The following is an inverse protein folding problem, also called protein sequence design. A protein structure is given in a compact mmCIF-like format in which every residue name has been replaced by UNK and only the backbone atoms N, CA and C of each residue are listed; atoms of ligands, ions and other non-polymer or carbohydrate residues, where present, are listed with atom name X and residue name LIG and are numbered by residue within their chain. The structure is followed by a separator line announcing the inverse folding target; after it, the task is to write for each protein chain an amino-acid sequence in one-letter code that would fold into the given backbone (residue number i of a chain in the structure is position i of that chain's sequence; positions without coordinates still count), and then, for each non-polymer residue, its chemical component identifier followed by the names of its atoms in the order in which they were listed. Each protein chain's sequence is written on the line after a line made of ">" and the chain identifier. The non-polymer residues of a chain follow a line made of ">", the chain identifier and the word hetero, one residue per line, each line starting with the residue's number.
data_IF_663711843596
#
_entry.id   IF_663711843596
#
_cell.length_a   1.000
_cell.length_b   1.000
_cell.length_c   1.000
_cell.angle_alpha   90.00
_cell.angle_beta   90.00
_cell.angle_gamma   90.00
#
_symmetry.space_group_name_H-M   'P 1'
#
loop_
_entity.id
_entity.type
_entity.pdbx_description
1 polymer ?
#
# COMPACT_ATOMS: atom_id res chain seq x y z
N UNK A 1 -11.14 -18.81 5.82
CA UNK A 1 -11.30 -18.31 4.15
C UNK A 1 -12.54 -19.13 3.59
N UNK A 2 -14.05 -19.42 3.18
CA UNK A 2 -14.54 -20.49 3.21
C UNK A 2 -14.13 -20.57 1.62
N UNK A 3 -14.21 -21.82 1.03
CA UNK A 3 -13.71 -22.20 -0.68
C UNK A 3 -15.27 -22.50 -0.89
N UNK A 4 -15.65 -21.85 -2.89
CA UNK A 4 -16.35 -22.64 -3.52
C UNK A 4 -16.52 -22.71 -4.58
N UNK A 5 -16.49 -23.68 -5.33
CA UNK A 5 -16.31 -24.08 -6.82
C UNK A 5 -16.89 -22.85 -7.92
N UNK A 6 -17.25 -22.31 -8.86
CA UNK A 6 -17.63 -21.30 -9.57
C UNK A 6 -18.77 -21.95 -10.22
N UNK A 7 -19.34 -23.19 -10.43
CA UNK A 7 -20.66 -23.76 -10.26
C UNK A 7 -21.49 -23.11 -8.80
N UNK A 8 -20.87 -23.32 -8.19
CA UNK A 8 -21.59 -22.95 -6.72
C UNK A 8 -21.97 -21.85 -5.98
N UNK A 9 -20.87 -20.73 -6.95
CA UNK A 9 -21.63 -19.17 -7.22
C UNK A 9 -22.40 -18.81 -7.93
N UNK A 10 -22.47 -19.46 -9.35
CA UNK A 10 -23.39 -19.28 -10.01
C UNK A 10 -24.53 -19.30 -9.84
N UNK A 11 -25.20 -20.45 -8.70
CA UNK A 11 -26.56 -20.60 -7.92
C UNK A 11 -27.33 -19.23 -7.75
N UNK A 12 -28.36 -19.79 -8.60
CA UNK A 12 -29.58 -18.99 -8.50
C UNK A 12 -29.76 -18.28 -6.65
N UNK A 13 -29.64 -18.91 -5.86
CA UNK A 13 -30.22 -18.90 -4.32
C UNK A 13 -28.64 -17.63 -3.81
N UNK A 14 -28.02 -17.27 -4.57
CA UNK A 14 -27.20 -16.08 -4.05
C UNK A 14 -26.46 -16.54 -2.11
N UNK A 15 -26.10 -17.60 -1.95
CA UNK A 15 -25.79 -18.14 -0.38
C UNK A 15 -24.27 -17.54 -1.02
N UNK A 16 -23.37 -17.73 -1.73
CA UNK A 16 -21.84 -17.66 -1.86
C UNK A 16 -21.82 -16.07 -1.51
N UNK A 17 -22.68 -14.93 -1.99
CA UNK A 17 -22.74 -13.60 -2.11
C UNK A 17 -23.34 -13.14 -0.93
N UNK A 18 -24.33 -13.84 -0.21
CA UNK A 18 -24.33 -13.48 1.06
C UNK A 18 -23.22 -13.63 2.35
N UNK A 19 -22.89 -14.77 2.17
CA UNK A 19 -21.37 -14.84 2.60
C UNK A 19 -20.30 -14.04 2.23
N UNK A 20 -20.22 -13.72 1.34
CA UNK A 20 -19.35 -13.13 1.04
C UNK A 20 -19.39 -11.37 1.76
N UNK A 21 -20.59 -10.99 1.63
CA UNK A 21 -21.11 -9.81 2.28
C UNK A 21 -20.53 -9.48 3.52
N UNK A 22 -20.26 -10.39 4.35
CA UNK A 22 -19.97 -10.69 5.79
C UNK A 22 -18.36 -10.67 6.10
N UNK A 23 -18.03 -12.38 5.15
CA UNK A 23 -16.81 -12.52 5.00
C UNK A 23 -15.74 -12.85 3.60
N UNK A 24 -14.59 -12.18 3.25
CA UNK A 24 -14.31 -12.77 2.10
C UNK A 24 -14.68 -14.38 1.41
N UNK A 25 -14.53 -14.67 0.34
CA UNK A 25 -14.79 -15.88 0.13
C UNK A 25 -14.27 -15.86 -1.20
N UNK A 26 -13.29 -17.61 -1.28
CA UNK A 26 -12.00 -18.19 -2.59
C UNK A 26 -13.43 -19.05 -3.07
N UNK A 27 -13.27 -17.88 -4.79
CA UNK A 27 -13.60 -19.12 -5.88
C UNK A 27 -12.33 -20.22 -6.86
N UNK A 28 -13.14 -21.45 -6.95
CA UNK A 28 -11.87 -22.37 -7.44
C UNK A 28 -12.50 -22.64 -8.47
N UNK A 29 -11.74 -22.69 -9.59
CA UNK A 29 -11.94 -23.32 -11.11
C UNK A 29 -10.76 -24.61 -11.01
N UNK A 30 -11.80 -25.85 -11.05
CA UNK A 30 -10.96 -26.98 -11.16
C UNK A 30 -10.15 -27.23 -9.92
N UNK A 31 -10.83 -27.35 -8.80
CA UNK A 31 -10.07 -27.15 -7.78
C UNK A 31 -8.34 -26.22 -7.52
N UNK A 32 -8.23 -25.29 -8.48
CA UNK A 32 -7.49 -23.97 -7.73
C UNK A 32 -8.15 -22.67 -7.95
N UNK A 33 -7.41 -22.16 -7.40
CA UNK A 33 -7.54 -20.52 -6.53
C UNK A 33 -7.70 -19.73 -8.06
N UNK A 34 -8.61 -19.26 -8.45
CA UNK A 34 -8.96 -18.48 -9.27
C UNK A 34 -9.46 -16.53 -8.84
N UNK A 35 -10.34 -17.03 -7.75
CA UNK A 35 -10.50 -15.14 -7.63
C UNK A 35 -11.43 -15.04 -6.14
N UNK A 36 -11.30 -13.89 -5.93
CA UNK A 36 -12.08 -13.69 -4.42
C UNK A 36 -13.00 -13.13 -4.26
N UNK A 37 -13.86 -13.41 -4.01
CA UNK A 37 -15.48 -12.38 -3.55
C UNK A 37 -15.77 -11.57 -2.45
N UNK A 38 -15.95 -10.56 -1.97
CA UNK A 38 -15.86 -9.49 -0.81
C UNK A 38 -16.76 -8.36 -1.36
N UNK A 39 -17.56 -7.99 0.11
CA UNK A 39 -18.42 -6.55 -0.48
C UNK A 39 -17.32 -5.83 -0.65
N UNK A 40 -18.06 -4.83 -1.21
CA UNK A 40 -17.69 -3.25 -1.83
C UNK A 40 -17.04 -2.95 -0.77
N UNK A 41 -17.30 -2.49 0.22
CA UNK A 41 -16.91 -1.97 1.50
C UNK A 41 -15.76 -2.84 2.03
N UNK A 42 -15.77 -3.85 1.96
CA UNK A 42 -14.58 -4.40 2.61
C UNK A 42 -13.43 -4.62 1.64
N UNK A 43 -13.57 -4.21 0.40
CA UNK A 43 -12.72 -4.17 -0.75
C UNK A 43 -12.23 -2.67 -0.42
N UNK A 44 -13.02 -1.65 -0.50
CA UNK A 44 -12.50 -0.31 0.17
C UNK A 44 -11.74 -0.27 1.27
N UNK A 45 -11.98 -0.71 1.88
CA UNK A 45 -11.55 -0.79 3.51
C UNK A 45 -9.55 -1.48 3.07
N UNK A 46 -10.08 -2.50 2.27
CA UNK A 46 -8.96 -2.94 2.33
C UNK A 46 -7.65 -2.01 1.77
N UNK A 47 -8.11 -2.02 0.50
CA UNK A 47 -7.41 -0.80 -0.61
C UNK A 47 -7.03 0.46 0.30
N UNK A 48 -7.62 1.46 1.32
CA UNK A 48 -7.71 2.80 1.87
C UNK A 48 -6.51 1.88 3.36
N UNK A 49 -6.47 0.95 3.70
CA UNK A 49 -5.21 0.71 4.55
C UNK A 49 -4.46 0.01 4.16
N UNK A 50 -4.38 -0.49 3.11
CA UNK A 50 -2.99 -0.89 1.98
C UNK A 50 -2.37 0.76 1.28
N UNK A 51 -3.14 1.71 1.16
CA UNK A 51 -2.35 2.58 1.14
C UNK A 51 -2.22 3.64 1.93
N UNK A 52 -2.63 3.37 3.32
CA UNK A 52 -1.97 4.11 4.71
C UNK A 52 -0.67 3.08 5.38
N UNK A 53 -0.71 1.82 5.56
CA UNK A 53 0.28 1.28 4.93
C UNK A 53 1.81 1.64 4.31
N UNK A 54 1.18 1.50 3.09
CA UNK A 54 2.46 2.00 1.82
C UNK A 54 2.71 3.67 2.08
N UNK A 55 2.25 4.66 2.63
CA UNK A 55 2.54 5.87 3.00
C UNK A 55 3.38 5.83 4.24
N UNK A 56 2.58 5.35 5.32
CA UNK A 56 3.61 4.91 6.46
C UNK A 56 5.14 4.48 5.78
N UNK A 57 5.34 3.05 5.00
CA UNK A 57 6.78 2.62 4.83
C UNK A 57 7.34 3.76 3.91
N UNK A 58 6.63 4.61 2.81
CA UNK A 58 7.41 5.63 2.33
C UNK A 58 7.66 6.47 3.47
N UNK A 59 6.94 6.98 4.26
CA UNK A 59 7.41 8.05 5.59
C UNK A 59 8.29 7.83 6.14
N UNK A 60 8.53 6.43 6.65
CA UNK A 60 10.09 5.79 7.27
C UNK A 60 10.80 5.72 6.27
N UNK A 61 11.19 5.60 5.09
CA UNK A 61 11.71 5.48 4.31
C UNK A 61 12.85 6.86 4.20
N UNK A 62 11.84 7.87 3.70
CA UNK A 62 12.39 8.82 3.46
C UNK A 62 12.98 9.42 4.92
N UNK A 63 12.32 9.43 5.98
CA UNK A 63 13.13 9.91 7.62
C UNK A 63 14.19 9.39 8.13
N UNK A 64 14.58 7.66 7.15
CA UNK A 64 16.06 7.29 7.57
C UNK A 64 16.71 7.62 6.36
N UNK A 65 16.07 8.40 4.86
CA UNK A 65 17.36 8.87 4.24
C UNK A 65 17.49 10.27 4.24
N UNK A 66 16.38 10.89 5.39
CA UNK A 66 17.04 12.09 5.84
C UNK A 66 17.60 11.97 6.69
N UNK A 67 17.45 11.14 7.93
CA UNK A 67 18.69 10.97 9.02
C UNK A 67 20.35 10.26 8.16
N UNK A 68 20.21 9.93 7.14
CA UNK A 68 21.35 9.54 6.45
C UNK A 68 21.89 10.46 5.57
N UNK A 69 21.12 11.61 5.04
CA UNK A 69 21.78 12.58 4.25
C UNK A 69 22.60 13.55 4.66
N UNK A 70 23.62 13.60 4.55
CA UNK A 70 24.51 14.53 4.56
C UNK A 70 23.90 15.71 3.81
N UNK A 71 24.02 17.23 4.09
CA UNK A 71 23.67 17.77 3.04
C UNK A 71 25.41 18.16 2.10
N UNK A 72 25.13 17.18 0.83
CA UNK A 72 26.72 17.76 0.35
C UNK A 72 26.63 19.05 -0.04
N UNK A 73 28.04 19.59 0.23
CA UNK A 73 28.16 20.78 -0.01
C UNK A 73 27.76 21.79 0.89
N UNK A 74 27.42 21.49 2.01
CA UNK A 74 27.10 22.35 3.10
C UNK A 74 27.91 23.12 3.84
N UNK A 75 29.37 23.01 3.98
CA UNK A 75 30.59 23.70 3.96
C UNK A 75 30.85 24.03 2.98
N UNK A 76 30.75 23.97 1.59
CA UNK A 76 31.25 24.44 0.46
C UNK A 76 30.64 26.04 0.43
N UNK A 77 29.05 25.48 0.74
CA UNK A 77 27.83 26.95 0.52
C UNK A 77 28.21 27.93 1.79
N UNK A 78 28.45 27.43 3.28
CA UNK A 78 28.88 28.12 4.28
C UNK A 78 30.28 28.95 4.22
N UNK A 79 31.02 28.30 3.35
CA UNK A 79 32.32 28.96 2.69
C UNK A 79 32.01 30.20 1.97
N UNK A 80 31.29 29.54 0.95
CA UNK A 80 31.07 30.65 -0.43
C UNK A 80 30.46 31.66 0.53
N UNK A 81 29.64 31.83 1.38
CA UNK A 81 28.83 32.86 2.11
C UNK A 81 29.75 33.24 3.15
N UNK A 82 30.70 32.64 3.72
CA UNK A 82 32.05 33.58 4.53
C UNK A 82 32.59 34.72 3.14
N UNK A 83 33.16 34.00 2.60
CA UNK A 83 34.09 34.44 1.53
C UNK A 83 33.29 35.78 1.11
N UNK A 84 32.33 35.71 0.89
CA UNK A 84 31.26 36.71 -0.20
C UNK A 84 31.21 37.72 1.72
N UNK A 85 31.12 37.65 2.29
CA UNK A 85 30.50 38.69 3.36
C UNK A 85 31.61 39.30 3.72
N UNK A 86 32.87 38.46 3.82
CA UNK A 86 34.06 38.89 3.97
C UNK A 86 34.82 39.96 2.61
N UNK A 87 34.21 39.85 1.67
CA UNK A 87 34.49 40.35 0.32
C UNK A 87 35.61 39.90 -0.54
N UNK A 88 36.00 38.41 -0.25
CA UNK A 88 36.96 37.78 -0.90
C UNK A 88 36.76 37.16 -1.64
N UNK A 89 36.37 37.58 -3.03
CA UNK A 89 35.98 37.26 -3.91
C UNK A 89 37.67 35.46 -4.68
#
# INVERSE_FOLDING_TARGET
>A
MQSYTLAEACNPQGTVFNRAAVEPVLLTDKSHPSHVIMSADAYQRLIERLMELEDMLLGKAAKSALSQSQMVGAQTFVETLKKLANGKT
#
